data_IF_275950129675
#
_entry.id   IF_275950129675
#
_cell.length_a   1.000
_cell.length_b   1.000
_cell.length_c   1.000
_cell.angle_alpha   90.00
_cell.angle_beta   90.00
_cell.angle_gamma   90.00
#
_symmetry.space_group_name_H-M   'P 1'
#
loop_
_entity.id
_entity.type
_entity.pdbx_description
1 polymer ?
#
# COMPACT_ATOMS: atom_id res chain seq x y z
N UNK A 1 -7.28 -16.76 -21.86
CA UNK A 1 -6.46 -15.23 -21.65
C UNK A 1 -6.62 -15.06 -20.05
N UNK A 2 -5.82 -14.91 -19.51
CA UNK A 2 -5.64 -14.44 -17.84
C UNK A 2 -6.00 -12.92 -17.88
N UNK A 3 -7.23 -12.82 -17.36
CA UNK A 3 -7.50 -11.40 -16.95
C UNK A 3 -6.83 -11.02 -15.90
N UNK A 4 -5.61 -10.46 -16.38
CA UNK A 4 -5.11 -9.45 -14.97
C UNK A 4 -5.74 -8.25 -14.79
N UNK A 5 -6.34 -8.33 -13.24
CA UNK A 5 -7.10 -7.64 -12.43
C UNK A 5 -6.19 -5.76 -12.67
N UNK A 6 -6.76 -5.15 -13.18
CA UNK A 6 -6.35 -3.72 -13.22
C UNK A 6 -5.70 -3.30 -11.77
N UNK A 7 -4.45 -2.49 -11.53
CA UNK A 7 -4.25 -2.62 -10.02
C UNK A 7 -5.00 -1.60 -9.49
N UNK A 8 -5.65 -1.40 -8.17
CA UNK A 8 -6.43 -0.87 -7.14
C UNK A 8 -5.57 0.26 -6.93
N UNK A 9 -6.13 1.73 -6.95
CA UNK A 9 -5.44 2.56 -6.34
C UNK A 9 -6.38 3.00 -4.83
N UNK A 10 -5.75 3.95 -4.19
CA UNK A 10 -6.61 4.66 -2.82
C UNK A 10 -5.81 6.01 -2.78
N UNK A 11 -6.64 7.16 -2.55
CA UNK A 11 -6.12 8.73 -2.94
C UNK A 11 -6.40 8.93 -1.41
N UNK A 12 -5.11 9.72 -1.23
CA UNK A 12 -5.49 10.43 0.56
C UNK A 12 -6.49 10.99 1.11
N UNK A 13 -7.19 11.81 -0.41
CA UNK A 13 -8.17 12.40 0.30
C UNK A 13 -9.43 11.63 1.08
N UNK A 14 -9.82 10.60 1.21
CA UNK A 14 -10.81 9.68 1.70
C UNK A 14 -10.18 8.82 2.93
N UNK A 15 -11.12 8.53 3.58
CA UNK A 15 -11.31 7.61 4.73
C UNK A 15 -11.20 6.17 4.00
N UNK A 16 -10.46 5.63 3.77
CA UNK A 16 -10.44 4.29 3.31
C UNK A 16 -9.72 3.01 4.21
N UNK A 17 -10.50 1.90 4.34
CA UNK A 17 -10.53 0.59 5.17
C UNK A 17 -9.33 0.30 4.71
N UNK A 18 -8.42 -0.41 5.80
CA UNK A 18 -6.91 -1.63 5.00
C UNK A 18 -7.86 -2.47 3.93
N UNK A 19 -7.06 -2.71 3.06
CA UNK A 19 -7.21 -3.88 2.10
C UNK A 19 -6.84 -5.33 2.74
N UNK A 20 -7.90 -6.12 3.07
CA UNK A 20 -7.60 -7.48 3.56
C UNK A 20 -6.63 -8.36 3.37
N UNK A 21 -6.21 -8.10 1.96
CA UNK A 21 -5.72 -8.77 1.45
C UNK A 21 -3.95 -8.47 1.78
N UNK A 22 -3.60 -6.96 2.04
CA UNK A 22 -2.12 -6.36 2.18
C UNK A 22 -1.43 -6.18 1.14
N UNK A 23 -1.84 -5.58 -0.16
CA UNK A 23 -1.33 -5.64 -1.27
C UNK A 23 0.01 -4.92 -0.84
N UNK A 24 0.82 -5.42 -1.62
CA UNK A 24 2.11 -4.53 -1.84
C UNK A 24 1.93 -3.33 -2.59
N UNK A 25 2.11 -2.00 -2.04
CA UNK A 25 1.54 -0.78 -3.05
C UNK A 25 3.00 0.11 -2.69
N UNK A 26 3.10 1.45 -3.69
CA UNK A 26 3.72 2.10 -4.05
C UNK A 26 3.05 3.57 -4.13
N UNK A 27 4.01 4.84 -3.26
CA UNK A 27 3.25 5.73 -3.06
C UNK A 27 3.66 6.59 -4.47
N UNK A 28 3.30 8.13 -4.03
CA UNK A 28 3.59 8.81 -5.26
C UNK A 28 4.75 9.38 -5.23
N UNK A 29 5.86 8.95 -3.86
CA UNK A 29 7.21 9.64 -3.87
C UNK A 29 8.13 8.12 -4.79
N UNK A 30 7.23 7.18 -5.52
CA UNK A 30 7.93 6.41 -5.71
C UNK A 30 8.33 4.59 -4.98
N UNK A 31 8.26 4.89 -3.37
CA UNK A 31 8.89 4.39 -2.42
C UNK A 31 7.85 3.00 -2.51
N UNK A 32 8.13 1.84 -2.55
CA UNK A 32 7.74 0.15 -2.19
C UNK A 32 7.14 0.11 -0.83
N UNK A 33 6.24 -0.32 -0.45
CA UNK A 33 5.40 -0.46 0.93
C UNK A 33 5.19 -1.81 0.65
N UNK A 34 5.89 -2.90 1.69
CA UNK A 34 5.36 -3.91 1.61
C UNK A 34 4.61 -4.22 3.03
N UNK A 35 3.87 -5.08 3.04
CA UNK A 35 3.29 -5.52 4.61
C UNK A 35 3.92 -6.33 5.30
N UNK A 36 3.69 -5.91 6.57
CA UNK A 36 4.88 -7.15 7.80
C UNK A 36 4.10 -7.58 8.18
N UNK A 37 4.43 -8.98 8.08
CA UNK A 37 4.05 -10.16 8.58
C UNK A 37 3.15 -10.08 9.85
N UNK A 38 2.17 -10.29 10.04
CA UNK A 38 1.31 -10.40 11.31
C UNK A 38 0.55 -8.87 12.07
N UNK A 39 1.06 -8.08 11.29
CA UNK A 39 0.86 -6.29 11.67
C UNK A 39 0.04 -6.09 10.79
N UNK A 40 -0.66 -5.13 11.12
CA UNK A 40 -1.52 -3.57 10.37
C UNK A 40 -0.40 -3.21 9.75
N UNK A 41 0.73 -2.66 9.58
CA UNK A 41 1.88 -2.25 9.16
C UNK A 41 2.31 -2.44 8.17
N UNK A 42 2.90 -1.77 7.43
CA UNK A 42 3.92 -1.94 6.21
C UNK A 42 5.16 -0.94 6.44
N UNK A 43 6.30 -1.47 5.64
CA UNK A 43 7.83 -0.96 5.59
C UNK A 43 7.82 -0.44 4.20
N UNK A 44 8.93 -0.11 4.04
CA UNK A 44 9.68 0.30 2.70
C UNK A 44 10.57 -0.78 2.69
N UNK A 45 11.06 -1.05 1.37
CA UNK A 45 11.77 -2.09 1.36
C UNK A 45 13.26 -1.74 1.45
N UNK A 46 13.60 -1.10 2.17
CA UNK A 46 14.97 -0.22 2.30
C UNK A 46 14.77 -0.41 4.17
N UNK A 47 13.73 -0.53 4.27
CA UNK A 47 13.29 -0.83 6.16
C UNK A 47 13.49 0.40 7.16
N UNK A 48 13.89 1.51 6.24
CA UNK A 48 14.06 2.46 6.97
C UNK A 48 12.70 3.36 7.33
N UNK A 49 11.71 2.96 6.50
CA UNK A 49 10.00 3.91 6.81
C UNK A 49 9.51 2.25 7.36
N UNK A 50 8.30 2.59 8.12
CA UNK A 50 7.39 1.80 8.67
C UNK A 50 6.21 2.65 9.35
N UNK A 51 4.75 2.48 8.67
CA UNK A 51 3.46 3.09 8.74
C UNK A 51 2.37 1.65 8.75
N UNK A 52 1.65 2.21 9.75
CA UNK A 52 0.29 1.75 9.25
C UNK A 52 -0.77 2.03 8.30
N UNK A 53 -1.66 1.28 8.02
CA UNK A 53 -2.60 1.53 6.72
C UNK A 53 -2.89 2.90 6.71
N UNK A 54 -3.66 3.39 7.98
CA UNK A 54 -4.36 4.73 8.10
C UNK A 54 -3.26 5.75 7.68
N UNK A 55 -1.66 5.74 9.11
CA UNK A 55 -1.01 6.31 8.33
C UNK A 55 -0.50 6.82 6.54
N UNK A 56 -0.58 5.22 6.04
CA UNK A 56 -0.09 5.92 4.53
C UNK A 56 -0.85 6.07 3.70
N UNK A 57 -2.30 5.42 4.23
CA UNK A 57 -3.34 6.21 3.42
C UNK A 57 -3.48 8.25 3.81
N UNK A 58 -3.31 8.54 4.94
CA UNK A 58 -3.63 9.74 5.33
C UNK A 58 -2.36 10.84 3.96
N UNK A 59 -1.07 9.89 4.10
CA UNK A 59 0.08 10.64 4.35
C UNK A 59 0.41 10.42 2.39
N UNK A 60 0.07 9.37 1.77
CA UNK A 60 0.45 9.33 0.42
C UNK A 60 -0.90 8.68 -0.65
N UNK A 61 -0.70 8.96 -1.76
CA UNK A 61 -1.38 8.30 -3.14
C UNK A 61 -0.69 7.10 -3.35
N UNK A 62 -1.62 5.72 -3.01
CA UNK A 62 -1.63 4.71 -3.22
C UNK A 62 -1.91 3.75 -4.44
N UNK A 63 -0.93 3.20 -5.06
CA UNK A 63 -1.26 2.36 -6.37
C UNK A 63 -0.62 1.12 -5.80
N UNK A 64 -1.52 -0.29 -6.44
CA UNK A 64 -1.46 -1.60 -6.17
C UNK A 64 -0.26 -1.72 -6.66
N UNK A 65 0.85 -2.89 -6.22
CA UNK A 65 1.53 -3.00 -7.55
C UNK A 65 1.65 -4.70 -7.48
N UNK A 66 1.27 -4.90 -8.91
CA UNK A 66 1.01 -6.25 -9.41
C UNK A 66 1.98 -7.21 -9.10
N UNK A 67 1.56 -8.60 -8.68
CA UNK A 67 2.62 -9.36 -8.39
C UNK A 67 3.01 -10.01 -10.02
#
# INVERSE_FOLDING_TARGET
MTTATPPRVWLAAAPCPAPADRPVVRDQMGRRWQPENNADSYRTADGRHHADWLELHTLFDLVEVPR
#
